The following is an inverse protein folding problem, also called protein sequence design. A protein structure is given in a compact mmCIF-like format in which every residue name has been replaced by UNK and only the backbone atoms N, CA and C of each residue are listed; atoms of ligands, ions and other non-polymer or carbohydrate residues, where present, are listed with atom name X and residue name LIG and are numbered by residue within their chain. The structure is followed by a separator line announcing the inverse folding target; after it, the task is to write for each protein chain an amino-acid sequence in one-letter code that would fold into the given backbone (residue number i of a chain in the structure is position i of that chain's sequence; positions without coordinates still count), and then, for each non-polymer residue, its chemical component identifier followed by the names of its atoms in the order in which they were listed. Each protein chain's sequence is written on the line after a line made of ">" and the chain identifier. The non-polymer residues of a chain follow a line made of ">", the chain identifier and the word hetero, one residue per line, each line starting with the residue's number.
data_IF_437265352758
#
_entry.id   IF_437265352758
#
_cell.length_a   1.000
_cell.length_b   1.000
_cell.length_c   1.000
_cell.angle_alpha   90.00
_cell.angle_beta   90.00
_cell.angle_gamma   90.00
#
_symmetry.space_group_name_H-M   'P 1'
#
loop_
_entity.id
_entity.type
_entity.pdbx_description
1 polymer ?
#
# COMPACT_ATOMS: atom_id res chain seq x y z
N UNK A 1 -39.13 23.66 -17.06
CA UNK A 1 -38.49 23.31 -15.61
C UNK A 1 -37.49 22.06 -16.03
N UNK A 2 -37.66 20.93 -16.53
CA UNK A 2 -36.93 19.83 -16.27
C UNK A 2 -35.67 19.74 -16.76
N UNK A 3 -35.40 20.18 -18.03
CA UNK A 3 -34.46 20.75 -19.07
C UNK A 3 -33.43 21.60 -18.03
N UNK A 4 -33.62 22.61 -17.34
CA UNK A 4 -32.42 23.29 -16.04
C UNK A 4 -31.86 22.17 -15.18
N UNK A 5 -33.56 21.29 -14.47
CA UNK A 5 -32.81 20.65 -13.38
C UNK A 5 -31.46 19.44 -13.83
N UNK A 6 -31.69 18.96 -15.05
CA UNK A 6 -30.89 17.96 -15.83
C UNK A 6 -29.53 18.81 -15.52
N UNK A 7 -29.85 19.73 -16.44
CA UNK A 7 -28.24 20.19 -16.60
C UNK A 7 -27.64 20.85 -15.49
N UNK A 8 -28.09 21.16 -14.54
CA UNK A 8 -27.42 21.40 -12.93
C UNK A 8 -27.33 20.18 -12.07
N UNK A 9 -27.76 18.90 -12.51
CA UNK A 9 -27.02 17.90 -11.70
C UNK A 9 -25.93 16.99 -12.78
N UNK A 10 -25.85 17.56 -13.58
CA UNK A 10 -24.55 17.09 -15.14
C UNK A 10 -23.42 17.99 -14.07
N UNK A 11 -23.93 19.20 -13.60
CA UNK A 11 -22.77 20.20 -13.46
C UNK A 11 -22.00 20.06 -12.49
N UNK A 12 -23.37 19.51 -10.87
CA UNK A 12 -22.85 19.30 -9.55
C UNK A 12 -21.96 18.01 -9.94
N UNK A 13 -22.14 16.76 -10.76
CA UNK A 13 -21.23 15.66 -10.88
C UNK A 13 -19.88 15.47 -11.25
N UNK A 14 -19.50 16.51 -12.33
CA UNK A 14 -18.17 17.03 -12.95
C UNK A 14 -17.20 17.57 -11.65
N UNK A 15 -18.20 18.36 -10.78
CA UNK A 15 -17.08 18.82 -9.58
C UNK A 15 -17.09 18.30 -8.66
N UNK A 16 -17.31 16.89 -8.05
CA UNK A 16 -16.38 16.40 -7.56
C UNK A 16 -15.50 15.11 -7.93
N UNK A 17 -15.10 15.63 -8.79
CA UNK A 17 -14.24 14.70 -9.61
C UNK A 17 -12.77 15.33 -9.84
N UNK A 18 -12.32 16.20 -9.29
CA UNK A 18 -11.00 16.61 -9.00
C UNK A 18 -9.92 16.28 -7.38
N UNK A 19 -11.03 15.44 -6.73
CA UNK A 19 -9.51 15.51 -5.51
C UNK A 19 -8.51 14.27 -6.13
N UNK A 20 -8.03 14.16 -6.93
CA UNK A 20 -6.68 13.56 -6.87
C UNK A 20 -5.55 13.68 -6.27
N UNK A 21 -5.51 13.22 -4.95
CA UNK A 21 -4.83 13.54 -3.75
C UNK A 21 -3.31 12.79 -5.06
N UNK A 22 -2.91 14.26 -5.52
CA UNK A 22 -1.26 13.53 -5.77
C UNK A 22 -0.30 13.43 -4.67
N UNK A 23 0.53 12.35 -4.77
CA UNK A 23 1.13 11.73 -3.82
C UNK A 23 2.25 11.50 -4.24
N UNK A 24 3.42 12.66 -4.43
CA UNK A 24 5.03 12.89 -4.65
C UNK A 24 5.47 11.44 -3.67
N UNK A 25 6.00 10.82 -4.54
CA UNK A 25 6.97 10.08 -4.07
C UNK A 25 7.99 10.61 -4.24
N UNK A 26 9.23 11.36 -2.93
CA UNK A 26 10.55 11.86 -2.85
C UNK A 26 11.76 10.78 -3.48
N UNK A 27 12.00 10.98 -5.02
CA UNK A 27 13.16 10.05 -4.90
C UNK A 27 14.26 11.28 -3.91
N UNK A 28 14.51 10.73 -2.94
CA UNK A 28 16.20 11.41 -2.58
C UNK A 28 16.99 11.06 -3.02
N UNK A 29 17.63 11.51 -3.77
CA UNK A 29 19.54 11.73 -3.60
C UNK A 29 20.09 12.28 -2.21
N UNK A 30 20.82 11.24 -1.76
CA UNK A 30 21.17 11.36 -0.69
C UNK A 30 22.48 12.37 -0.41
N UNK A 31 21.96 13.77 -0.46
CA UNK A 31 23.69 14.84 -0.12
C UNK A 31 23.11 14.78 1.56
N UNK A 32 23.94 14.49 2.05
CA UNK A 32 24.19 14.54 3.80
C UNK A 32 24.38 16.22 4.07
N UNK A 33 23.36 16.30 5.40
CA UNK A 33 24.10 17.16 6.25
C UNK A 33 23.27 16.21 7.85
N UNK A 34 24.23 16.80 8.61
CA UNK A 34 23.75 16.40 10.46
C UNK A 34 22.67 17.59 10.69
N UNK A 35 21.60 16.92 11.58
CA UNK A 35 21.39 17.06 12.56
C UNK A 35 20.61 16.06 13.54
N UNK A 36 21.24 15.90 14.52
CA UNK A 36 20.70 14.76 15.95
C UNK A 36 19.61 14.98 16.41
N UNK A 37 18.36 14.12 17.11
CA UNK A 37 18.18 14.41 18.33
C UNK A 37 17.68 12.40 18.71
N UNK A 38 18.41 12.72 19.78
CA UNK A 38 19.18 11.84 21.33
C UNK A 38 17.51 11.11 21.42
N UNK A 39 17.59 9.90 21.05
CA UNK A 39 17.11 8.44 22.38
C UNK A 39 17.94 8.32 22.89
N UNK A 40 18.42 8.29 23.80
CA UNK A 40 19.08 7.43 25.02
C UNK A 40 18.64 6.11 25.25
N UNK A 41 19.23 5.03 24.71
CA UNK A 41 19.17 3.92 26.00
C UNK A 41 20.19 2.76 25.10
N UNK A 42 21.56 2.34 26.74
CA UNK A 42 22.18 0.93 26.48
C UNK A 42 23.13 1.39 25.51
N UNK A 43 24.49 1.80 25.80
CA UNK A 43 25.81 1.71 25.39
C UNK A 43 26.06 0.28 26.21
N UNK A 44 26.59 -0.83 25.82
CA UNK A 44 27.66 -1.78 25.83
C UNK A 44 28.32 -2.41 25.12
N UNK A 45 29.53 -1.78 24.32
CA UNK A 45 30.76 -2.42 24.54
C UNK A 45 31.45 -3.28 25.28
N UNK A 46 31.05 -4.82 24.54
CA UNK A 46 32.34 -5.46 25.18
C UNK A 46 31.79 -7.20 24.01
N UNK A 47 33.14 -6.95 23.43
CA UNK A 47 33.43 -9.11 22.41
C UNK A 47 33.29 -9.72 23.35
N UNK A 48 32.42 -10.76 22.81
CA UNK A 48 32.44 -12.07 22.91
C UNK A 48 32.07 -12.82 22.25
N UNK A 49 32.32 -14.16 20.84
CA UNK A 49 31.82 -15.06 20.55
C UNK A 49 30.86 -15.82 21.55
N UNK A 50 29.21 -15.50 21.41
CA UNK A 50 28.46 -16.43 22.12
C UNK A 50 27.62 -17.46 20.38
N UNK A 51 27.18 -18.68 20.10
CA UNK A 51 26.47 -19.68 19.87
C UNK A 51 25.16 -18.66 20.15
N UNK A 52 23.93 -17.69 20.18
CA UNK A 52 23.22 -17.88 21.12
C UNK A 52 21.93 -17.98 19.97
N UNK A 53 21.27 -19.10 19.42
CA UNK A 53 20.04 -19.72 18.71
C UNK A 53 18.77 -18.41 19.32
N UNK A 54 18.81 -17.66 19.51
CA UNK A 54 17.64 -16.39 20.18
C UNK A 54 17.12 -16.32 18.71
N UNK A 55 15.97 -15.94 18.81
CA UNK A 55 15.41 -15.86 17.49
C UNK A 55 15.46 -14.37 16.90
N UNK A 56 16.46 -14.11 15.94
CA UNK A 56 17.28 -12.64 16.12
C UNK A 56 15.93 -11.20 16.13
N UNK A 57 15.74 -11.16 16.43
CA UNK A 57 14.51 -9.82 16.79
C UNK A 57 15.15 -8.70 15.51
N UNK A 58 14.86 -8.65 14.70
CA UNK A 58 14.80 -7.70 13.62
C UNK A 58 14.17 -7.13 13.82
N UNK A 59 14.80 -5.53 14.04
CA UNK A 59 14.55 -3.98 14.16
C UNK A 59 13.14 -4.07 13.01
N UNK A 60 11.80 -3.49 13.40
CA UNK A 60 10.78 -2.98 12.56
C UNK A 60 10.97 -1.53 12.17
N UNK A 61 12.21 -1.27 12.48
CA UNK A 61 12.40 0.46 12.86
C UNK A 61 12.65 0.92 11.37
N UNK A 62 13.26 1.94 11.53
CA UNK A 62 13.69 3.06 10.30
C UNK A 62 14.56 3.10 9.05
N UNK A 63 15.08 3.25 7.90
CA UNK A 63 16.18 3.25 7.75
C UNK A 63 16.48 1.98 6.20
N UNK A 64 17.80 1.86 5.96
CA UNK A 64 17.96 0.94 4.86
C UNK A 64 17.78 -0.93 5.74
N UNK A 65 17.92 -0.57 6.94
CA UNK A 65 17.82 -1.99 7.75
C UNK A 65 16.35 -2.40 7.98
N UNK A 66 14.98 -1.48 8.09
CA UNK A 66 13.79 -1.33 8.15
C UNK A 66 12.90 -2.77 7.90
N UNK A 67 12.72 -3.90 8.03
CA UNK A 67 11.75 -5.00 8.02
C UNK A 67 10.48 -4.44 6.94
N UNK A 68 9.86 -4.01 8.04
CA UNK A 68 8.52 -3.51 7.21
C UNK A 68 9.54 -2.18 5.79
N UNK A 69 9.10 -2.38 5.23
CA UNK A 69 9.33 -1.13 3.73
C UNK A 69 8.41 -1.91 2.39
N UNK A 70 7.63 -1.28 1.29
CA UNK A 70 7.46 -1.50 0.17
C UNK A 70 8.14 -2.92 -0.11
N UNK A 71 7.18 -3.56 -0.78
CA UNK A 71 6.89 -5.04 -1.02
C UNK A 71 7.32 -6.26 -0.39
N UNK A 72 7.33 -5.77 0.83
CA UNK A 72 6.96 -7.49 1.94
C UNK A 72 5.50 -7.56 1.99
N UNK A 73 5.28 -8.66 2.22
CA UNK A 73 3.83 -9.42 2.81
C UNK A 73 4.51 -9.61 4.60
N UNK A 74 3.23 -8.87 5.09
CA UNK A 74 3.32 -8.98 6.72
C UNK A 74 1.79 -9.97 6.64
N UNK A 75 2.54 -11.19 7.44
CA UNK A 75 1.19 -12.74 7.77
C UNK A 75 0.91 -12.28 9.27
N UNK A 76 -0.42 -12.32 9.59
CA UNK A 76 -0.83 -12.44 10.65
C UNK A 76 -0.87 -13.15 12.09
N UNK A 77 -0.30 -13.23 13.22
CA UNK A 77 -0.09 -14.36 13.98
C UNK A 77 -1.53 -15.04 13.89
N UNK A 78 -1.03 -16.39 14.74
CA UNK A 78 -2.19 -17.07 15.01
C UNK A 78 -3.29 -16.27 15.68
N UNK A 79 -2.77 -15.91 17.01
CA UNK A 79 -3.65 -15.21 17.90
C UNK A 79 -4.39 -13.85 17.61
N UNK A 80 -4.53 -13.39 15.63
CA UNK A 80 -5.09 -12.10 15.41
C UNK A 80 -6.62 -12.18 15.62
N UNK A 81 -7.10 -11.44 16.69
CA UNK A 81 -8.64 -11.82 16.85
C UNK A 81 -9.58 -10.46 16.27
N UNK A 82 -8.92 -9.37 15.51
CA UNK A 82 -9.48 -8.40 14.41
C UNK A 82 -9.98 -8.92 12.83
N UNK A 83 -11.27 -8.95 12.85
CA UNK A 83 -12.25 -9.68 12.02
C UNK A 83 -11.14 -10.16 10.58
N UNK A 84 -10.70 -8.41 9.83
CA UNK A 84 -9.85 -8.09 8.97
C UNK A 84 -9.02 -8.71 9.09
N UNK A 85 -7.75 -8.79 9.64
CA UNK A 85 -6.86 -9.15 10.21
C UNK A 85 -6.43 -10.54 10.28
N UNK A 86 -7.48 -11.57 10.85
CA UNK A 86 -7.18 -13.14 10.97
C UNK A 86 -6.82 -13.74 10.09
N UNK A 87 -5.50 -14.32 10.27
CA UNK A 87 -5.54 -15.61 8.88
C UNK A 87 -5.08 -14.55 7.60
N UNK A 88 -4.82 -13.01 7.84
CA UNK A 88 -4.80 -12.35 6.80
C UNK A 88 -3.21 -12.44 6.19
N UNK A 89 -2.81 -12.29 4.66
CA UNK A 89 -1.57 -11.25 4.47
C UNK A 89 -1.42 -10.08 4.12
N UNK A 90 -0.99 -9.34 4.04
CA UNK A 90 -1.20 -7.82 3.61
C UNK A 90 0.11 -7.45 3.09
N UNK A 91 0.17 -7.29 2.06
CA UNK A 91 1.32 -6.96 1.22
C UNK A 91 1.45 -5.37 1.67
N UNK A 92 2.50 -4.82 1.56
CA UNK A 92 2.70 -3.48 1.88
C UNK A 92 3.49 -2.74 0.23
N UNK A 93 2.74 -1.77 0.22
CA UNK A 93 3.08 -1.35 -1.13
C UNK A 93 3.65 0.29 -0.77
N UNK A 94 3.16 0.92 0.28
CA UNK A 94 3.94 2.42 0.64
C UNK A 94 4.09 2.54 1.85
N UNK A 95 5.06 3.05 1.71
CA UNK A 95 5.78 3.87 3.30
C UNK A 95 5.58 4.91 2.99
N UNK A 96 5.31 6.45 3.75
CA UNK A 96 5.55 7.61 3.69
C UNK A 96 4.95 8.19 4.57
N UNK A 97 5.11 9.81 4.24
CA UNK A 97 4.57 10.41 5.54
C UNK A 97 2.99 11.36 5.17
N UNK A 98 2.27 11.31 5.92
CA UNK A 98 0.50 12.06 5.15
C UNK A 98 1.01 13.07 5.42
N UNK A 99 -0.74 13.56 4.91
CA UNK A 99 -1.11 15.34 5.31
C UNK A 99 -0.98 15.65 6.51
N UNK A 100 -0.61 15.31 7.93
CA UNK A 100 -0.58 15.41 8.96
C UNK A 100 1.11 15.32 9.43
N UNK A 101 2.24 14.84 8.20
CA UNK A 101 3.56 14.58 8.61
C UNK A 101 3.78 13.42 9.65
N UNK A 102 2.82 12.49 9.58
CA UNK A 102 3.00 11.29 10.19
C UNK A 102 3.39 10.20 9.34
N UNK A 103 4.02 9.42 9.61
CA UNK A 103 5.00 8.31 9.30
C UNK A 103 3.39 7.45 9.27
N UNK A 104 3.23 6.99 8.02
CA UNK A 104 1.92 6.05 7.31
C UNK A 104 2.12 4.69 7.01
N UNK A 105 2.23 4.03 6.64
CA UNK A 105 2.58 2.59 6.20
C UNK A 105 0.75 1.79 5.28
N UNK A 106 0.85 2.21 4.38
CA UNK A 106 -0.32 1.27 3.69
C UNK A 106 0.14 0.22 2.96
N UNK A 107 -0.92 -1.05 2.95
CA UNK A 107 -0.73 -2.13 2.71
C UNK A 107 -2.49 -2.75 2.08
N UNK A 108 -2.79 -3.70 0.88
CA UNK A 108 -3.58 -4.75 1.15
C UNK A 108 -3.49 -5.86 1.59
N UNK A 109 -4.92 -6.51 1.94
CA UNK A 109 -4.88 -7.75 2.21
C UNK A 109 -4.95 -8.26 0.69
N UNK A 110 -3.93 -9.46 0.44
CA UNK A 110 -4.01 -10.58 -0.66
C UNK A 110 -4.80 -11.91 -0.69
N UNK A 111 -5.62 -11.86 0.28
CA UNK A 111 -5.79 -13.58 0.63
C UNK A 111 -7.63 -13.53 0.78
N UNK A 112 -8.26 -12.32 0.79
CA UNK A 112 -9.53 -12.40 1.36
C UNK A 112 -10.25 -11.90 -0.26
N UNK A 113 -10.93 -12.75 -1.23
CA UNK A 113 -11.69 -12.76 -2.08
C UNK A 113 -12.88 -12.16 -1.69
N UNK A 114 -13.89 -11.49 -2.57
CA UNK A 114 -15.02 -11.44 -1.84
C UNK A 114 -15.94 -11.81 -3.44
N UNK A 115 -17.39 -11.55 -3.28
CA UNK A 115 -18.25 -12.49 -4.08
C UNK A 115 -18.50 -11.73 -5.13
N UNK A 116 -17.61 -11.43 -5.78
CA UNK A 116 -17.50 -9.94 -6.48
C UNK A 116 -16.86 -10.06 -7.54
N UNK A 117 -16.80 -9.95 -8.96
CA UNK A 117 -16.12 -10.17 -9.91
C UNK A 117 -15.71 -8.42 -10.21
N UNK A 118 -14.85 -8.33 -10.79
CA UNK A 118 -14.32 -7.16 -11.66
C UNK A 118 -15.48 -6.37 -12.92
N UNK A 119 -15.97 -7.13 -13.76
CA UNK A 119 -17.11 -6.93 -14.12
C UNK A 119 -18.05 -6.92 -13.80
N UNK A 120 -18.46 -7.34 -13.00
CA UNK A 120 -19.75 -6.52 -11.91
C UNK A 120 -20.02 -5.13 -10.93
N UNK A 121 -18.50 -5.40 -10.39
CA UNK A 121 -18.21 -4.10 -9.75
C UNK A 121 -17.81 -3.04 -10.76
N UNK A 122 -16.89 -2.69 -12.22
CA UNK A 122 -16.56 -2.05 -12.90
C UNK A 122 -17.66 -1.25 -13.90
N UNK A 123 -18.91 -1.45 -13.46
CA UNK A 123 -20.26 -0.94 -14.26
C UNK A 123 -19.69 -0.78 -16.11
N UNK A 124 -19.59 -1.87 -16.55
CA UNK A 124 -18.76 -2.49 -17.78
C UNK A 124 -17.79 -1.60 -18.70
N UNK A 125 -16.85 -0.64 -17.51
CA UNK A 125 -15.65 -0.66 -17.90
C UNK A 125 -14.67 -1.41 -18.27
N UNK A 126 -14.82 -2.73 -17.32
CA UNK A 126 -13.48 -3.81 -17.56
C UNK A 126 -14.53 -4.76 -18.32
N UNK A 127 -14.13 -5.39 -19.64
CA UNK A 127 -14.61 -6.69 -20.42
C UNK A 127 -13.94 -7.24 -20.28
N UNK A 128 -14.05 -8.69 -21.23
CA UNK A 128 -13.70 -9.53 -22.06
C UNK A 128 -12.62 -10.63 -20.65
N UNK A 129 -11.74 -11.17 -20.91
CA UNK A 129 -10.97 -12.55 -19.76
C UNK A 129 -11.11 -11.77 -18.49
N UNK A 130 -10.55 -10.88 -18.45
CA UNK A 130 -10.19 -9.78 -17.41
C UNK A 130 -11.78 -9.36 -16.18
N UNK A 131 -12.74 -9.44 -17.04
CA UNK A 131 -13.89 -9.49 -16.16
C UNK A 131 -14.40 -9.72 -15.03
N UNK A 132 -14.06 -11.47 -15.58
CA UNK A 132 -14.15 -12.54 -14.75
C UNK A 132 -13.52 -13.04 -13.67
N UNK A 133 -12.49 -12.26 -13.20
CA UNK A 133 -11.55 -12.01 -12.05
C UNK A 133 -12.49 -11.91 -10.89
N UNK A 134 -11.86 -12.55 -9.68
CA UNK A 134 -12.52 -12.13 -8.50
C UNK A 134 -11.64 -10.72 -8.02
N UNK A 135 -12.62 -9.79 -7.28
CA UNK A 135 -12.19 -9.00 -6.77
C UNK A 135 -11.91 -9.60 -5.31
N UNK A 136 -10.70 -9.22 -4.80
CA UNK A 136 -9.90 -9.18 -3.30
C UNK A 136 -10.43 -8.26 -2.62
N UNK A 137 -10.65 -7.98 -1.34
CA UNK A 137 -10.89 -6.71 -0.08
C UNK A 137 -9.66 -6.50 0.39
N UNK A 138 -9.44 -5.31 0.20
CA UNK A 138 -8.17 -4.34 0.14
C UNK A 138 -7.89 -4.49 1.85
N UNK A 139 -8.98 -3.89 3.06
CA UNK A 139 -8.78 -4.07 3.32
C UNK A 139 -10.11 -2.79 4.30
N UNK A 140 -9.77 -2.37 5.49
CA UNK A 140 -11.34 -1.32 6.48
C UNK A 140 -11.76 0.00 5.85
N UNK A 141 -10.49 0.25 5.27
CA UNK A 141 -10.45 1.94 4.77
C UNK A 141 -10.52 1.41 3.22
N UNK A 142 -10.51 2.85 2.31
CA UNK A 142 -10.75 3.12 0.82
C UNK A 142 -11.55 1.86 0.05
N UNK A 143 -12.74 1.87 0.46
CA UNK A 143 -14.14 0.68 -0.03
C UNK A 143 -14.49 1.12 -1.84
N UNK A 144 -14.34 2.71 -1.71
CA UNK A 144 -14.88 3.37 -3.45
C UNK A 144 -13.31 3.33 -4.58
N UNK A 145 -12.08 2.20 -3.62
CA UNK A 145 -11.22 2.42 -4.71
C UNK A 145 -10.84 1.28 -4.89
N UNK A 146 -10.10 0.74 -6.17
CA UNK A 146 -9.36 -0.38 -6.53
C UNK A 146 -7.96 0.04 -6.73
N UNK A 147 -7.17 -1.42 -6.42
CA UNK A 147 -5.99 -1.29 -6.97
C UNK A 147 -5.37 -2.62 -7.49
N UNK A 148 -4.58 -2.56 -8.77
CA UNK A 148 -4.12 -3.25 -9.59
C UNK A 148 -2.99 -3.74 -9.59
N UNK A 149 -2.99 -4.67 -9.15
CA UNK A 149 -1.34 -5.37 -8.60
C UNK A 149 -0.76 -6.67 -9.84
N UNK A 150 0.26 -6.28 -10.42
CA UNK A 150 0.64 -7.33 -11.86
C UNK A 150 2.52 -6.99 -11.59
N UNK A 151 2.92 -8.03 -12.43
CA UNK A 151 4.13 -8.50 -12.57
C UNK A 151 4.62 -8.08 -13.66
N UNK A 152 3.87 -7.25 -14.50
CA UNK A 152 4.95 -6.90 -15.95
C UNK A 152 4.76 -5.45 -15.82
N UNK A 153 5.89 -5.21 -15.62
CA UNK A 153 6.34 -3.53 -15.44
C UNK A 153 6.99 -2.94 -17.15
N UNK A 154 6.34 -3.33 -18.00
CA UNK A 154 6.41 -3.15 -19.74
C UNK A 154 5.14 -3.01 -20.03
N UNK A 155 4.22 -3.24 -19.56
CA UNK A 155 2.70 -3.43 -20.21
C UNK A 155 2.02 -1.65 -20.54
N UNK A 156 2.18 -0.96 -19.96
CA UNK A 156 1.41 0.46 -19.69
C UNK A 156 2.95 1.50 -20.22
N UNK A 157 1.79 2.42 -21.43
CA UNK A 157 2.90 3.85 -21.85
C UNK A 157 3.46 4.44 -20.89
N UNK A 158 3.39 4.35 -19.31
CA UNK A 158 3.63 4.77 -18.29
C UNK A 158 4.85 3.73 -17.20
N UNK A 159 5.79 4.00 -17.75
CA UNK A 159 6.40 2.30 -16.79
C UNK A 159 6.13 2.54 -14.83
N UNK A 160 4.92 1.32 -15.15
CA UNK A 160 4.72 1.75 -13.44
C UNK A 160 5.95 1.32 -12.48
N UNK A 161 6.11 2.05 -11.34
CA UNK A 161 6.95 2.02 -10.71
C UNK A 161 7.28 0.66 -9.76
N UNK A 162 8.10 -0.22 -9.94
CA UNK A 162 7.95 -1.21 -9.02
C UNK A 162 7.72 -1.18 -7.85
N UNK A 163 6.53 -2.06 -6.87
CA UNK A 163 7.30 -1.81 -5.28
C UNK A 163 7.93 -2.26 -5.01
N UNK A 164 8.96 -1.64 -4.58
CA UNK A 164 10.31 -2.16 -3.49
C UNK A 164 11.00 -2.99 -4.50
N UNK A 165 11.21 -3.64 -4.01
CA UNK A 165 12.06 -5.25 -4.95
C UNK A 165 11.51 -6.38 -5.03
N UNK A 166 10.18 -6.85 -5.12
CA UNK A 166 9.24 -7.48 -5.05
C UNK A 166 8.86 -8.36 -6.54
N UNK A 167 9.33 -7.28 -7.57
CA UNK A 167 8.15 -7.59 -8.81
C UNK A 167 6.60 -7.81 -9.11
N UNK A 168 6.91 -6.83 -8.30
CA UNK A 168 5.07 -6.83 -7.43
C UNK A 168 4.92 -4.98 -8.61
N UNK A 169 4.44 -4.64 -9.74
CA UNK A 169 4.08 -2.97 -9.68
C UNK A 169 2.28 -2.77 -9.28
N UNK A 170 2.05 -1.41 -9.35
CA UNK A 170 0.83 -0.92 -9.27
C UNK A 170 0.65 -0.21 -10.69
N UNK A 171 -0.51 -0.59 -11.23
CA UNK A 171 -1.56 0.00 -12.12
C UNK A 171 -2.14 -1.04 -13.02
N UNK A 172 -2.51 -0.20 -13.94
CA UNK A 172 -4.08 -1.35 -14.46
C UNK A 172 -4.96 0.16 -15.38
#
# INVERSE_FOLDING_TARGET
>A
LLLHTLILRLTLCLFQCQQSTSFTIPTTTIQSSIRTSRTTLFSSENSSQEQNSNPKFRFLGKGKNAIVRPGVVLVAPIDEYQHYLMKSAIFIYAVGMNEFDEMVTRGVIIDHPTAFTMGEMSSGSIVGTLAHNLLFRGGESGNDSAMLLHSRGDIFPSPSAMIGTSGIYEGG
#
